data_IF_505804369197
#
_entry.id   IF_505804369197
#
_cell.length_a   1.000
_cell.length_b   1.000
_cell.length_c   1.000
_cell.angle_alpha   90.00
_cell.angle_beta   90.00
_cell.angle_gamma   90.00
#
_symmetry.space_group_name_H-M   'P 1'
#
loop_
_entity.id
_entity.type
_entity.pdbx_description
1 polymer ?
#
# COMPACT_ATOMS: atom_id res chain seq x y z
N UNK A 1 24.53 -9.38 1.16
CA UNK A 1 25.04 -10.07 -0.22
C UNK A 1 25.67 -8.21 -0.19
N UNK A 2 26.88 -7.87 0.33
CA UNK A 2 28.30 -8.06 0.17
C UNK A 2 28.61 -7.29 -1.17
N UNK A 3 28.57 -6.06 -1.11
CA UNK A 3 28.93 -4.98 -1.83
C UNK A 3 30.88 -5.06 -1.96
N UNK A 4 31.29 -5.64 -2.81
CA UNK A 4 32.64 -5.82 -2.98
C UNK A 4 33.50 -4.74 -4.10
N UNK A 5 34.32 -4.55 -3.16
CA UNK A 5 35.24 -3.50 -4.30
C UNK A 5 36.67 -4.34 -4.57
N UNK A 6 36.84 -4.56 -5.75
CA UNK A 6 37.90 -4.75 -7.02
C UNK A 6 38.10 -4.53 -8.19
N UNK A 7 38.83 -2.99 -8.60
CA UNK A 7 38.72 -2.88 -10.61
C UNK A 7 39.75 -4.12 -11.28
N UNK A 8 38.87 -4.56 -12.03
CA UNK A 8 39.74 -4.93 -13.01
C UNK A 8 40.33 -4.16 -13.77
N UNK A 9 41.36 -3.54 -14.10
CA UNK A 9 42.50 -3.26 -15.13
C UNK A 9 43.54 -4.16 -15.66
N UNK A 10 42.84 -4.52 -17.14
CA UNK A 10 43.40 -5.44 -17.62
C UNK A 10 43.59 -6.86 -17.58
N UNK A 11 43.27 -7.64 -18.60
CA UNK A 11 43.47 -9.18 -18.82
C UNK A 11 45.10 -9.57 -18.80
N UNK A 12 45.47 -10.15 -17.36
CA UNK A 12 46.84 -10.96 -17.90
C UNK A 12 47.60 -10.22 -16.09
N UNK A 13 46.90 -10.59 -14.83
CA UNK A 13 48.66 -11.10 -14.07
C UNK A 13 47.70 -11.69 -12.98
N UNK A 14 47.99 -12.72 -12.13
CA UNK A 14 47.61 -13.58 -11.14
C UNK A 14 47.90 -12.57 -9.58
N UNK A 15 47.32 -11.63 -9.54
CA UNK A 15 47.58 -11.21 -7.84
C UNK A 15 46.46 -10.21 -7.90
N UNK A 16 45.56 -10.16 -6.65
CA UNK A 16 44.98 -9.18 -6.31
C UNK A 16 45.52 -7.71 -5.96
N UNK A 17 45.40 -6.98 -6.59
CA UNK A 17 46.10 -5.29 -6.08
C UNK A 17 45.02 -4.65 -5.66
N UNK A 18 44.71 -4.01 -4.50
CA UNK A 18 44.33 -3.33 -3.90
C UNK A 18 44.51 -1.84 -4.06
N UNK A 19 44.25 -1.00 -4.86
CA UNK A 19 44.36 -0.09 -5.64
C UNK A 19 43.49 0.98 -5.33
N UNK A 20 43.51 2.28 -4.81
CA UNK A 20 42.41 3.41 -4.33
C UNK A 20 41.81 3.43 -5.66
N UNK A 21 40.70 3.06 -5.75
CA UNK A 21 39.56 3.48 -7.31
C UNK A 21 38.29 4.08 -6.33
N UNK A 22 37.26 4.64 -7.44
CA UNK A 22 35.57 4.75 -6.63
C UNK A 22 34.97 3.06 -6.48
N UNK A 23 34.34 3.09 -5.27
CA UNK A 23 33.15 1.93 -4.94
C UNK A 23 31.74 2.49 -6.18
N UNK A 24 30.77 1.00 -5.63
CA UNK A 24 29.58 1.24 -6.38
C UNK A 24 28.75 2.79 -6.21
N UNK A 25 28.78 3.41 -5.08
CA UNK A 25 27.65 4.62 -4.80
C UNK A 25 28.51 6.21 -5.11
N UNK A 26 27.97 6.44 -6.41
CA UNK A 26 28.00 7.60 -6.61
C UNK A 26 27.77 8.47 -5.64
N UNK A 27 28.33 9.67 -5.48
CA UNK A 27 27.56 10.54 -4.60
C UNK A 27 26.27 11.38 -4.93
N UNK A 28 25.85 11.26 -3.54
CA UNK A 28 23.78 11.48 -3.46
C UNK A 28 24.00 13.01 -2.80
N UNK A 29 22.71 13.24 -2.56
CA UNK A 29 22.60 14.65 -1.88
C UNK A 29 23.36 14.88 -0.39
N UNK A 30 22.92 13.85 0.13
CA UNK A 30 23.72 13.63 1.11
C UNK A 30 24.90 12.95 2.23
N UNK A 31 25.64 12.44 0.84
CA UNK A 31 26.52 11.28 1.27
C UNK A 31 27.51 11.64 0.23
N UNK A 32 28.99 12.04 0.35
CA UNK A 32 30.25 11.88 -0.67
C UNK A 32 29.95 10.68 -1.40
N UNK A 33 31.07 10.50 -2.35
CA UNK A 33 31.59 9.26 -3.11
C UNK A 33 31.70 8.42 -2.43
N UNK A 34 31.64 7.07 -2.49
CA UNK A 34 32.37 5.93 -1.89
C UNK A 34 33.64 5.44 -2.05
N UNK A 35 34.58 5.14 -1.90
CA UNK A 35 36.12 4.55 -2.34
C UNK A 35 36.87 3.96 -1.38
N UNK A 36 37.58 2.82 -2.55
CA UNK A 36 37.98 1.95 -1.69
C UNK A 36 39.23 2.53 -0.64
N UNK A 37 39.42 1.86 0.30
CA UNK A 37 40.78 1.64 0.88
C UNK A 37 41.96 0.99 1.04
N UNK A 38 41.59 0.18 0.02
CA UNK A 38 42.56 -0.92 -0.11
C UNK A 38 43.01 -1.97 0.78
N UNK A 39 42.58 -2.43 1.53
CA UNK A 39 42.64 -3.18 2.81
C UNK A 39 41.54 -4.15 2.70
N UNK A 40 40.36 -3.90 1.98
CA UNK A 40 39.47 -4.98 2.21
C UNK A 40 38.85 -5.31 0.92
N UNK A 41 37.74 -5.65 0.53
CA UNK A 41 37.15 -6.17 -0.92
C UNK A 41 35.99 -5.75 -0.63
N UNK A 42 35.33 -5.01 0.79
CA UNK A 42 34.24 -4.39 0.98
C UNK A 42 33.90 -3.23 0.76
N UNK A 43 33.06 -2.80 0.41
CA UNK A 43 32.83 -1.01 0.45
C UNK A 43 32.87 -0.43 1.85
N UNK A 44 33.57 0.33 2.15
CA UNK A 44 33.55 1.33 3.57
C UNK A 44 32.37 2.08 3.18
N UNK A 45 31.41 2.44 4.23
CA UNK A 45 30.52 3.46 4.51
C UNK A 45 31.02 4.81 3.91
N UNK A 46 30.29 5.49 2.86
CA UNK A 46 29.94 6.74 2.25
C UNK A 46 30.72 7.24 3.57
N UNK A 47 31.13 8.53 3.19
CA UNK A 47 31.37 9.96 4.14
C UNK A 47 30.31 10.63 4.08
N UNK A 48 29.35 10.55 5.34
CA UNK A 48 28.28 11.99 5.14
C UNK A 48 28.62 13.59 5.13
N UNK A 49 28.05 13.92 4.24
CA UNK A 49 27.90 15.45 3.82
C UNK A 49 27.51 16.09 4.81
N UNK A 50 27.86 17.50 5.51
CA UNK A 50 27.43 17.88 6.31
C UNK A 50 25.89 18.54 6.70
N UNK A 51 25.31 17.98 7.99
CA UNK A 51 23.95 18.35 8.22
C UNK A 51 23.53 19.27 8.06
N UNK A 52 22.21 19.65 8.04
CA UNK A 52 21.22 20.51 7.46
C UNK A 52 21.34 20.44 6.11
N UNK A 53 22.16 20.29 5.12
CA UNK A 53 21.96 20.24 3.44
C UNK A 53 20.42 20.19 3.17
N UNK A 54 19.76 20.68 2.03
CA UNK A 54 18.82 20.26 1.78
C UNK A 54 18.86 19.51 1.00
N UNK A 55 17.76 18.45 1.20
CA UNK A 55 17.85 17.19 0.24
C UNK A 55 16.04 17.25 -0.42
N UNK A 56 16.02 16.15 -1.29
CA UNK A 56 14.72 15.70 -2.01
C UNK A 56 13.64 17.10 -2.22
N UNK A 57 14.26 17.65 -2.87
CA UNK A 57 13.37 19.40 -3.58
C UNK A 57 13.07 19.81 -2.29
N UNK A 58 14.58 20.17 -1.33
CA UNK A 58 14.07 21.32 -0.37
C UNK A 58 13.20 20.91 0.70
N UNK A 59 12.59 19.88 0.93
CA UNK A 59 11.42 19.08 1.66
C UNK A 59 12.38 18.16 2.88
N UNK A 60 13.57 17.81 3.09
CA UNK A 60 14.21 17.35 4.15
C UNK A 60 15.91 17.90 4.28
N UNK A 61 16.70 17.68 5.08
CA UNK A 61 17.46 17.63 5.26
C UNK A 61 18.28 16.72 6.15
N UNK A 62 19.68 16.38 5.06
CA UNK A 62 20.90 15.45 5.70
C UNK A 62 20.89 15.55 7.32
N UNK A 63 20.73 14.38 7.40
CA UNK A 63 21.26 13.87 9.22
C UNK A 63 22.07 12.41 8.45
N UNK A 64 22.97 12.66 9.61
CA UNK A 64 24.20 11.60 9.52
C UNK A 64 24.70 10.70 8.18
N UNK A 65 24.84 12.18 7.32
CA UNK A 65 24.51 10.80 5.92
C UNK A 65 23.33 10.68 4.91
N UNK A 66 22.04 10.45 6.06
CA UNK A 66 20.60 10.12 5.02
C UNK A 66 19.82 11.25 5.10
N UNK A 67 19.39 11.99 4.11
CA UNK A 67 17.95 12.49 3.76
C UNK A 67 16.73 12.59 4.75
N UNK A 68 16.34 12.54 5.67
CA UNK A 68 15.69 12.22 6.70
C UNK A 68 15.11 12.95 7.21
N UNK A 69 16.11 14.42 7.96
CA UNK A 69 15.55 15.04 8.44
C UNK A 69 14.50 16.05 8.23
N UNK A 70 14.04 17.07 8.56
CA UNK A 70 13.10 17.98 8.33
C UNK A 70 13.79 19.19 7.86
N UNK A 71 12.98 19.86 6.55
CA UNK A 71 13.73 21.57 6.32
C UNK A 71 12.96 22.79 7.31
N UNK A 72 11.94 22.09 8.10
CA UNK A 72 11.82 22.50 9.75
C UNK A 72 12.90 22.95 10.84
N UNK A 73 13.45 22.27 10.93
CA UNK A 73 14.54 22.23 11.44
C UNK A 73 15.91 23.70 10.82
N UNK A 74 15.60 24.00 9.85
CA UNK A 74 16.86 24.49 9.63
C UNK A 74 16.31 26.17 9.79
N UNK A 75 15.21 25.91 10.48
CA UNK A 75 14.07 27.51 10.63
C UNK A 75 14.09 27.18 12.05
N UNK A 76 14.54 26.43 12.80
CA UNK A 76 14.32 25.85 14.47
C UNK A 76 12.90 25.50 15.01
N UNK A 77 12.02 25.38 14.09
CA UNK A 77 10.69 24.55 14.24
C UNK A 77 10.88 23.03 13.88
N UNK A 78 9.95 22.09 14.59
CA UNK A 78 9.46 20.44 14.59
C UNK A 78 8.71 20.96 13.11
N UNK A 79 9.23 19.65 12.67
CA UNK A 79 8.08 19.58 11.21
C UNK A 79 6.65 18.26 11.83
N UNK A 80 5.79 18.87 11.28
CA UNK A 80 4.35 18.08 11.76
C UNK A 80 3.30 17.77 10.14
N UNK A 81 2.35 16.76 10.90
CA UNK A 81 1.29 16.54 9.43
C UNK A 81 -0.13 17.68 9.73
N UNK A 82 -0.31 18.48 8.47
CA UNK A 82 -1.43 18.72 8.63
C UNK A 82 -2.63 18.09 8.88
N UNK A 83 -4.07 18.02 9.74
CA UNK A 83 -5.07 16.70 9.25
C UNK A 83 -6.12 17.70 8.81
N UNK A 84 -6.65 18.66 8.80
CA UNK A 84 -7.42 19.64 8.13
C UNK A 84 -7.18 20.57 6.83
N UNK A 85 -8.13 20.62 6.23
CA UNK A 85 -8.17 20.88 4.96
C UNK A 85 -8.55 20.44 3.88
N UNK A 86 -8.23 20.92 2.66
CA UNK A 86 -8.41 19.75 0.92
C UNK A 86 -7.38 18.83 1.29
N UNK A 87 -7.40 18.11 -0.08
CA UNK A 87 -6.76 16.92 -0.34
C UNK A 87 -4.93 17.69 -0.84
N UNK A 88 -5.13 18.37 -1.30
CA UNK A 88 -4.46 19.58 -2.30
C UNK A 88 -3.09 20.27 -0.78
N UNK A 89 -4.41 20.74 0.03
CA UNK A 89 -3.48 21.32 0.76
C UNK A 89 -2.78 20.36 1.80
N UNK A 90 -3.08 19.33 2.15
CA UNK A 90 -2.94 18.44 3.52
C UNK A 90 -1.01 17.85 2.92
N UNK A 91 -0.30 17.86 1.30
CA UNK A 91 0.31 17.62 0.76
C UNK A 91 1.45 18.54 1.44
N UNK A 92 1.10 19.98 1.39
CA UNK A 92 1.81 20.82 2.15
C UNK A 92 2.97 20.63 3.36
N UNK A 93 4.37 20.40 3.34
CA UNK A 93 5.29 20.50 4.25
C UNK A 93 4.28 21.82 5.23
N UNK A 94 4.40 21.26 6.91
CA UNK A 94 4.20 21.80 7.45
C UNK A 94 5.31 22.03 8.92
N UNK A 95 4.89 22.94 9.57
CA UNK A 95 6.07 23.15 10.96
C UNK A 95 4.70 23.51 12.06
N UNK A 96 5.45 23.27 13.19
CA UNK A 96 4.96 23.65 14.31
C UNK A 96 6.02 25.26 14.81
N UNK A 97 4.61 26.49 14.44
CA UNK A 97 5.05 27.16 15.02
C UNK A 97 3.77 27.88 16.18
N UNK A 98 4.47 28.22 17.27
CA UNK A 98 4.02 28.88 18.41
C UNK A 98 2.41 27.56 19.12
N UNK A 99 3.14 26.41 19.15
CA UNK A 99 2.39 25.11 19.45
C UNK A 99 1.24 24.97 17.77
N UNK A 100 1.03 25.36 17.27
CA UNK A 100 0.34 24.98 16.10
C UNK A 100 1.05 24.42 14.82
N UNK A 101 0.46 23.65 14.16
CA UNK A 101 1.14 22.81 12.92
C UNK A 101 0.32 23.44 11.96
N UNK A 102 1.71 24.60 11.29
CA UNK A 102 1.11 25.17 10.49
C UNK A 102 1.95 25.24 9.11
N UNK A 103 0.92 25.32 7.86
CA UNK A 103 1.79 25.08 6.43
C UNK A 103 3.00 26.08 6.42
N UNK A 104 4.20 25.37 5.41
CA UNK A 104 4.97 26.40 5.35
C UNK A 104 4.23 27.51 4.05
N UNK A 105 3.50 27.47 3.51
CA UNK A 105 2.65 28.43 2.60
C UNK A 105 2.47 29.54 3.57
N UNK A 106 2.23 29.50 4.86
CA UNK A 106 1.73 30.43 5.49
C UNK A 106 2.76 30.85 6.86
N UNK A 107 4.30 30.17 6.28
CA UNK A 107 5.06 30.34 7.37
C UNK A 107 6.10 31.88 6.32
N UNK A 108 6.55 32.86 6.71
CA UNK A 108 7.30 33.98 6.20
C UNK A 108 8.47 33.12 5.54
N UNK A 109 8.99 32.29 6.70
CA UNK A 109 10.22 31.77 6.21
C UNK A 109 10.64 30.77 4.68
N UNK A 110 9.23 30.24 4.20
CA UNK A 110 8.95 29.41 3.23
C UNK A 110 8.14 30.27 2.58
N UNK A 111 8.03 31.67 2.16
CA UNK A 111 7.42 32.76 1.52
C UNK A 111 7.69 32.47 0.16
N UNK A 112 7.35 32.65 -1.16
CA UNK A 112 7.10 32.84 -2.63
C UNK A 112 8.75 33.27 -3.25
N UNK A 113 9.26 34.90 -2.57
CA UNK A 113 10.39 35.20 -2.52
C UNK A 113 11.93 34.33 -1.80
N UNK A 114 11.93 33.34 -1.94
CA UNK A 114 12.74 32.48 -1.02
C UNK A 114 13.96 32.23 -2.64
N UNK A 115 15.09 32.08 -1.86
CA UNK A 115 16.26 31.80 -2.91
C UNK A 115 17.50 30.34 -2.68
N UNK A 116 16.73 30.31 -1.14
CA UNK A 116 17.79 29.34 -0.96
C UNK A 116 16.56 27.70 -0.96
N UNK A 117 15.31 27.84 -0.80
CA UNK A 117 14.58 26.57 -0.35
C UNK A 117 13.87 26.74 -2.02
N UNK A 118 14.40 25.68 -3.13
CA UNK A 118 13.83 25.88 -4.32
C UNK A 118 13.38 24.36 -4.88
N UNK A 119 12.21 24.56 -5.03
CA UNK A 119 11.80 22.98 -5.49
C UNK A 119 11.06 23.35 -6.88
N UNK A 120 11.82 22.25 -7.84
CA UNK A 120 11.73 22.15 -9.13
C UNK A 120 10.39 22.27 -9.36
N UNK A 121 10.28 23.23 -10.80
CA UNK A 121 8.77 23.08 -11.52
C UNK A 121 7.50 24.33 -10.60
N UNK A 122 8.66 25.22 -9.34
CA UNK A 122 7.86 25.62 -8.34
C UNK A 122 8.00 26.99 -8.19
N UNK A 123 9.08 27.21 -9.23
CA UNK A 123 9.62 28.66 -9.29
C UNK A 123 8.58 30.25 -8.60
N UNK A 124 8.89 30.85 -7.29
CA UNK A 124 7.61 31.89 -7.85
C UNK A 124 6.75 31.56 -6.84
N UNK A 125 6.47 30.28 -6.23
CA UNK A 125 5.15 29.64 -5.76
C UNK A 125 5.59 29.67 -3.53
N UNK A 126 4.61 30.39 -3.03
CA UNK A 126 4.92 29.88 -1.84
C UNK A 126 4.69 28.55 -0.81
N UNK A 127 5.47 28.18 -0.04
CA UNK A 127 5.22 26.89 0.64
C UNK A 127 5.57 26.13 0.30
N UNK A 128 6.17 24.94 0.69
CA UNK A 128 6.83 23.69 -0.08
C UNK A 128 6.04 22.53 -0.11
N UNK A 129 6.28 21.80 -1.42
CA UNK A 129 4.79 20.40 -1.19
C UNK A 129 5.78 19.30 -1.25
N UNK A 130 5.33 18.30 0.09
CA UNK A 130 6.07 17.23 -0.03
C UNK A 130 5.83 16.11 -1.42
N UNK A 131 7.35 15.56 -1.24
CA UNK A 131 7.20 14.51 -2.27
C UNK A 131 6.54 13.45 -2.33
N UNK A 132 6.16 13.01 -3.75
CA UNK A 132 5.40 11.57 -3.93
C UNK A 132 5.88 10.80 -3.20
N UNK A 133 4.88 9.73 -2.53
CA UNK A 133 4.61 9.00 -1.68
C UNK A 133 5.32 9.51 -0.17
N UNK A 134 5.47 10.62 0.08
CA UNK A 134 5.64 11.60 1.67
C UNK A 134 4.02 11.13 2.20
N UNK A 135 4.52 10.53 3.84
CA UNK A 135 3.12 10.57 4.51
C UNK A 135 2.45 11.55 4.31
N UNK A 136 1.00 11.99 4.65
CA UNK A 136 0.10 12.93 5.16
C UNK A 136 -0.84 12.55 5.86
N UNK A 137 -1.73 13.85 6.04
CA UNK A 137 -3.21 13.36 7.09
C UNK A 137 -2.43 12.62 8.42
N UNK A 138 -1.11 12.83 9.33
CA UNK A 138 -0.73 12.14 10.29
C UNK A 138 -0.59 10.40 9.93
N UNK A 139 0.07 10.28 8.90
CA UNK A 139 0.51 8.37 8.21
C UNK A 139 -0.91 8.13 7.74
N UNK A 140 -2.35 8.88 8.14
CA UNK A 140 -3.40 8.21 7.38
C UNK A 140 -3.70 8.16 6.07
N UNK A 141 -2.46 9.13 5.45
CA UNK A 141 -2.29 9.12 3.83
C UNK A 141 -1.19 8.95 3.55
N UNK A 142 -0.70 8.62 2.31
CA UNK A 142 0.01 9.46 1.09
C UNK A 142 0.20 10.41 -0.25
N UNK A 143 1.11 11.34 -0.45
CA UNK A 143 0.82 12.47 -1.43
C UNK A 143 0.86 11.88 -2.69
N UNK A 144 0.08 11.67 -3.81
CA UNK A 144 0.62 10.96 -5.10
C UNK A 144 0.70 12.35 -5.87
N UNK A 145 1.23 11.50 -7.32
CA UNK A 145 2.23 12.61 -8.44
C UNK A 145 1.54 13.87 -8.36
N UNK A 146 0.41 13.99 -8.31
CA UNK A 146 -0.55 15.45 -8.16
C UNK A 146 -0.68 16.26 -6.80
N UNK A 147 -0.33 15.71 -5.91
CA UNK A 147 -0.03 16.01 -4.59
C UNK A 147 -1.13 16.45 -3.97
N UNK A 148 -1.92 15.49 -4.18
CA UNK A 148 -3.25 15.18 -3.02
C UNK A 148 -3.10 14.18 -2.33
N UNK A 149 -3.46 14.11 -0.85
CA UNK A 149 -3.22 13.06 0.10
C UNK A 149 -4.51 12.18 -0.20
N UNK A 150 -4.15 11.17 -0.48
CA UNK A 150 -4.51 9.64 -0.31
C UNK A 150 -4.84 8.71 0.99
N UNK A 151 -5.61 8.49 1.22
CA UNK A 151 -5.91 8.18 2.66
C UNK A 151 -5.42 6.45 2.40
N UNK A 152 -4.78 5.57 3.14
CA UNK A 152 -5.03 4.55 3.13
C UNK A 152 -6.07 3.84 4.22
N UNK A 153 -6.85 3.58 3.43
CA UNK A 153 -7.78 2.65 4.27
C UNK A 153 -7.48 1.39 4.47
N UNK A 154 -6.49 1.19 5.93
CA UNK A 154 -6.23 0.04 6.13
C UNK A 154 -7.35 -1.07 6.36
N UNK A 155 -8.56 -0.51 6.44
CA UNK A 155 -9.60 -1.27 6.38
C UNK A 155 -10.49 -1.28 5.10
N UNK A 156 -9.90 -2.50 4.49
CA UNK A 156 -10.76 -2.27 2.87
C UNK A 156 -11.81 -2.93 2.85
N UNK A 157 -12.88 -2.70 1.82
CA UNK A 157 -14.52 -3.08 1.89
C UNK A 157 -14.57 -4.81 2.28
N UNK A 158 -13.64 -5.83 2.50
CA UNK A 158 -13.54 -6.93 2.78
C UNK A 158 -13.40 -7.30 4.30
N UNK A 159 -12.44 -5.96 5.01
CA UNK A 159 -12.41 -6.24 6.83
C UNK A 159 -13.63 -5.64 7.69
N UNK A 160 -14.61 -4.15 6.22
CA UNK A 160 -15.73 -4.18 7.09
C UNK A 160 -16.75 -5.12 6.90
N UNK A 161 -17.00 -5.97 6.12
CA UNK A 161 -17.86 -6.68 5.83
C UNK A 161 -17.56 -8.07 6.63
N UNK A 162 -16.79 -8.73 7.11
CA UNK A 162 -16.23 -9.32 7.60
C UNK A 162 -16.05 -8.75 9.16
N UNK A 163 -16.10 -7.51 10.07
CA UNK A 163 -16.35 -6.86 11.19
C UNK A 163 -18.07 -7.02 11.08
N UNK A 164 -18.42 -6.82 10.21
CA UNK A 164 -20.45 -6.99 10.36
C UNK A 164 -20.72 -8.03 10.54
N UNK A 165 -20.36 -9.30 9.49
CA UNK A 165 -20.74 -10.62 9.47
C UNK A 165 -20.83 -11.11 10.63
N UNK A 166 -19.05 -10.97 10.82
CA UNK A 166 -18.66 -11.81 11.91
C UNK A 166 -18.50 -10.91 13.54
N UNK A 167 -19.31 -9.77 13.97
CA UNK A 167 -19.08 -9.64 14.92
C UNK A 167 -19.59 -10.51 16.29
N UNK A 168 -18.74 -10.41 17.28
CA UNK A 168 -18.96 -11.06 18.51
C UNK A 168 -20.51 -11.12 19.24
N UNK A 169 -20.92 -9.49 19.23
CA UNK A 169 -22.62 -9.29 19.12
C UNK A 169 -23.13 -10.10 18.27
N UNK A 170 -23.16 -9.65 17.05
CA UNK A 170 -24.12 -10.27 16.30
C UNK A 170 -24.18 -11.94 16.17
N UNK A 171 -22.69 -12.58 16.16
CA UNK A 171 -22.73 -14.28 16.61
C UNK A 171 -23.33 -14.62 17.72
N UNK A 172 -23.47 -13.76 18.68
CA UNK A 172 -23.94 -14.28 19.97
C UNK A 172 -25.74 -14.08 19.81
N UNK A 173 -26.01 -13.12 19.36
CA UNK A 173 -27.40 -13.06 19.06
C UNK A 173 -27.64 -14.08 17.91
N UNK A 174 -27.58 -14.57 16.98
CA UNK A 174 -27.63 -15.30 15.99
C UNK A 174 -27.69 -16.63 17.03
N UNK A 175 -26.63 -17.12 17.38
CA UNK A 175 -26.35 -18.30 18.43
C UNK A 175 -27.80 -18.46 19.50
N UNK A 176 -28.04 -17.36 20.13
CA UNK A 176 -29.31 -17.43 21.06
C UNK A 176 -30.27 -17.82 20.01
N UNK A 177 -30.48 -16.85 19.32
CA UNK A 177 -31.83 -17.30 18.17
C UNK A 177 -31.74 -18.41 17.57
N UNK A 178 -31.14 -19.18 17.27
CA UNK A 178 -30.82 -20.23 16.70
C UNK A 178 -31.34 -21.66 17.58
N UNK A 179 -30.88 -21.50 19.13
CA UNK A 179 -31.13 -22.23 20.71
C UNK A 179 -32.59 -21.89 20.59
N UNK A 180 -32.92 -20.47 20.51
CA UNK A 180 -34.47 -20.35 20.93
C UNK A 180 -35.61 -20.94 19.85
N UNK A 181 -35.14 -21.08 18.32
CA UNK A 181 -35.97 -21.69 17.28
C UNK A 181 -35.22 -22.68 16.24
N UNK A 182 -34.51 -23.55 17.06
CA UNK A 182 -33.87 -24.88 16.78
C UNK A 182 -35.08 -25.47 15.76
N UNK A 183 -36.33 -25.47 16.13
CA UNK A 183 -37.20 -25.99 15.22
C UNK A 183 -37.37 -25.64 13.71
N UNK A 184 -37.45 -24.40 13.71
CA UNK A 184 -37.26 -23.58 12.50
C UNK A 184 -36.04 -23.90 11.32
N UNK A 185 -34.96 -24.36 12.16
CA UNK A 185 -33.37 -24.56 11.45
C UNK A 185 -33.52 -26.14 11.16
N UNK A 186 -34.49 -26.72 11.71
CA UNK A 186 -34.28 -28.36 11.26
C UNK A 186 -35.54 -28.22 10.30
N UNK A 187 -36.18 -27.08 10.32
CA UNK A 187 -37.16 -27.15 9.18
C UNK A 187 -37.01 -26.97 8.01
N UNK A 188 -36.24 -25.84 8.17
CA UNK A 188 -35.56 -25.18 6.95
C UNK A 188 -34.42 -26.23 5.80
N UNK A 189 -33.90 -26.93 7.10
CA UNK A 189 -32.79 -27.94 6.41
C UNK A 189 -33.41 -29.66 5.82
N UNK A 190 -34.53 -29.58 6.17
CA UNK A 190 -35.53 -30.63 5.91
C UNK A 190 -36.01 -30.01 4.62
N UNK A 191 -36.94 -29.19 4.07
CA UNK A 191 -37.06 -28.43 3.01
C UNK A 191 -36.31 -28.33 2.29
N UNK A 192 -34.90 -27.70 2.57
CA UNK A 192 -33.67 -27.86 1.69
C UNK A 192 -33.64 -29.12 0.69
N UNK A 193 -33.69 -30.27 2.08
CA UNK A 193 -33.20 -31.74 1.48
C UNK A 193 -34.39 -31.75 0.59
N UNK A 194 -35.14 -31.65 0.67
CA UNK A 194 -36.65 -32.13 -0.29
C UNK A 194 -36.49 -31.63 -1.55
N UNK A 195 -36.51 -30.38 -1.36
CA UNK A 195 -35.94 -29.19 -2.13
C UNK A 195 -35.20 -29.90 -3.60
N UNK A 196 -33.43 -29.82 -2.49
CA UNK A 196 -32.64 -30.59 -3.50
C UNK A 196 -32.59 -31.83 -4.15
N UNK A 197 -33.35 -32.64 -3.37
CA UNK A 197 -34.01 -34.30 -4.06
C UNK A 197 -34.86 -33.98 -5.38
N UNK A 198 -35.88 -33.06 -5.16
CA UNK A 198 -37.06 -32.86 -6.35
C UNK A 198 -36.26 -32.13 -7.13
N UNK A 199 -34.89 -31.16 -7.32
CA UNK A 199 -34.49 -30.54 -8.08
C UNK A 199 -33.31 -31.46 -8.88
N UNK A 200 -32.83 -32.48 -8.29
CA UNK A 200 -31.64 -33.64 -8.56
C UNK A 200 -33.05 -34.72 -9.94
N UNK A 201 -33.98 -34.87 -9.26
CA UNK A 201 -35.04 -35.92 -9.99
C UNK A 201 -35.58 -34.67 -10.95
N UNK A 202 -36.03 -33.57 -11.19
CA UNK A 202 -36.35 -32.91 -12.18
C UNK A 202 -35.20 -32.65 -13.10
N UNK A 203 -33.84 -32.09 -12.99
CA UNK A 203 -33.00 -32.42 -13.72
C UNK A 203 -31.95 -33.83 -13.91
N UNK A 204 -32.70 -35.14 -13.30
CA UNK A 204 -31.77 -36.05 -13.90
C UNK A 204 -32.71 -36.70 -15.30
N UNK A 205 -34.10 -36.25 -15.16
CA UNK A 205 -34.75 -36.50 -16.56
C UNK A 205 -34.02 -35.42 -18.02
N UNK A 206 -33.16 -34.61 -17.87
CA UNK A 206 -32.51 -33.90 -18.45
C UNK A 206 -31.00 -34.22 -18.83
N UNK A 207 -30.89 -34.95 -17.98
CA UNK A 207 -29.22 -34.92 -17.74
C UNK A 207 -28.69 -36.40 -18.74
N UNK A 208 -28.03 -36.55 -20.01
CA UNK A 208 -27.76 -37.72 -20.82
C UNK A 208 -26.36 -38.75 -19.91
N UNK A 209 -27.19 -39.99 -20.17
CA UNK A 209 -26.42 -40.81 -19.24
C UNK A 209 -25.45 -41.48 -19.84
N UNK A 210 -24.55 -42.12 -19.66
CA UNK A 210 -23.79 -42.99 -20.68
C UNK A 210 -24.59 -44.43 -20.33
N UNK A 211 -25.34 -44.73 -19.87
CA UNK A 211 -25.36 -46.33 -18.98
C UNK A 211 -26.35 -46.53 -20.26
N UNK A 212 -26.03 -47.77 -21.20
CA UNK A 212 -26.90 -48.53 -22.41
C UNK A 212 -28.25 -48.79 -21.90
N UNK A 213 -28.44 -49.45 -20.55
CA UNK A 213 -29.91 -49.79 -20.62
C UNK A 213 -30.70 -48.67 -19.53
N UNK A 214 -30.17 -47.13 -19.84
CA UNK A 214 -31.24 -46.45 -19.06
C UNK A 214 -31.75 -45.62 -20.56
N UNK A 215 -33.33 -45.33 -20.35
CA UNK A 215 -34.18 -44.29 -21.63
C UNK A 215 -33.40 -42.96 -21.59
N UNK A 216 -32.90 -42.80 -22.62
CA UNK A 216 -32.17 -41.27 -23.26
C UNK A 216 -32.65 -40.19 -22.54
N UNK A 217 -32.21 -39.61 -22.19
CA UNK A 217 -32.96 -38.48 -21.75
C UNK A 217 -33.76 -37.38 -22.28
N UNK A 218 -34.74 -36.96 -21.63
CA UNK A 218 -35.55 -35.75 -23.34
C UNK A 218 -35.72 -34.56 -22.68
N UNK A 219 -36.43 -34.28 -24.09
CA UNK A 219 -36.50 -32.68 -24.13
C UNK A 219 -37.33 -31.80 -23.22
N UNK A 220 -37.09 -30.58 -22.67
CA UNK A 220 -37.97 -30.16 -21.66
C UNK A 220 -39.44 -29.50 -22.34
N UNK A 221 -39.37 -29.57 -24.03
CA UNK A 221 -40.75 -29.46 -24.80
C UNK A 221 -41.43 -31.36 -25.41
N UNK A 222 -40.67 -31.87 -25.18
CA UNK A 222 -41.40 -32.92 -24.80
C UNK A 222 -41.67 -33.80 -23.52
N UNK A 223 -41.34 -32.68 -22.58
CA UNK A 223 -41.47 -33.33 -20.98
C UNK A 223 -42.91 -32.72 -20.43
N UNK A 224 -43.19 -31.10 -21.24
CA UNK A 224 -44.38 -30.09 -21.27
C UNK A 224 -45.81 -30.90 -21.46
N UNK A 225 -45.31 -31.83 -22.83
CA UNK A 225 -46.45 -32.16 -23.84
C UNK A 225 -47.28 -33.61 -22.73
N UNK A 226 -46.51 -34.44 -22.14
CA UNK A 226 -46.78 -35.63 -21.40
C UNK A 226 -46.36 -35.20 -19.88
N UNK A 227 -47.34 -34.97 -19.18
CA UNK A 227 -46.78 -34.55 -17.49
C UNK A 227 -46.74 -36.06 -16.91
N UNK A 228 -47.46 -36.99 -16.97
CA UNK A 228 -47.38 -38.10 -16.64
C UNK A 228 -45.95 -38.95 -16.26
N UNK A 229 -44.97 -38.56 -16.86
CA UNK A 229 -43.88 -38.83 -16.86
C UNK A 229 -42.76 -38.66 -15.71
N UNK A 230 -43.23 -37.25 -15.08
CA UNK A 230 -42.94 -36.88 -14.24
C UNK A 230 -43.09 -37.29 -12.38
N UNK A 231 -44.09 -38.42 -12.44
CA UNK A 231 -44.83 -38.74 -11.35
C UNK A 231 -44.60 -40.21 -10.96
N UNK A 232 -43.82 -40.77 -12.47
CA UNK A 232 -43.94 -42.62 -12.33
C UNK A 232 -41.98 -42.89 -12.40
N UNK A 233 -41.30 -42.47 -13.04
CA UNK A 233 -40.04 -42.13 -12.54
C UNK A 233 -38.88 -42.33 -11.37
#
# INVERSE_FOLDING_TARGET
>A
MGDKCCMPHESTRTGFSLTVGPCKRKESECSHTQTCDGRSAQCPPSPPKEDGLPCQDSTKVCSGGNCNGSICERVGLKDCFLTEGKPEELCYLACIKDGKCTSSVNLAEFAANRTVYVQSGRKGKSGLVLHPGSPCNNYKGYCDIFRKCRSVDANGPLARLKNLLFNRKTIETVTQWVQEKWWVVVCAALVLLVFMALFIKCCAVHTPSTNPNKPPALNLYQTLTRPSTLIVS
#
